data_IF_276066004342
#
_entry.id   IF_276066004342
#
_cell.length_a   1.000
_cell.length_b   1.000
_cell.length_c   1.000
_cell.angle_alpha   90.00
_cell.angle_beta   90.00
_cell.angle_gamma   90.00
#
_symmetry.space_group_name_H-M   'P 1'
#
loop_
_entity.id
_entity.type
_entity.pdbx_description
1 polymer ?
#
# COMPACT_ATOMS: atom_id res chain seq x y z
N UNK A 1 -5.82 18.56 1.41
CA UNK A 1 -5.25 17.49 2.23
C UNK A 1 -3.35 17.85 2.55
N UNK A 2 -2.83 18.37 3.39
CA UNK A 2 -1.40 19.03 3.51
C UNK A 2 -0.45 17.80 2.91
N UNK A 3 0.30 18.89 2.08
CA UNK A 3 1.81 17.79 1.61
C UNK A 3 2.53 17.04 2.93
N UNK A 4 2.21 17.32 4.06
CA UNK A 4 3.62 16.85 5.17
C UNK A 4 2.36 16.28 6.46
N UNK A 5 2.24 15.29 7.00
CA UNK A 5 2.01 14.90 7.96
C UNK A 5 2.31 15.52 9.27
N UNK A 6 2.24 15.78 10.83
CA UNK A 6 2.30 16.38 11.60
C UNK A 6 2.96 15.62 12.73
N UNK A 7 3.19 15.61 14.00
CA UNK A 7 2.88 15.32 15.19
C UNK A 7 3.38 16.15 16.03
N UNK A 8 3.85 16.36 17.74
CA UNK A 8 3.79 17.26 18.87
C UNK A 8 5.68 17.92 18.00
N UNK A 9 6.18 17.02 17.88
CA UNK A 9 7.56 17.31 17.79
C UNK A 9 8.35 17.05 16.05
N UNK A 10 7.24 16.68 15.45
CA UNK A 10 7.76 16.34 13.83
C UNK A 10 6.91 17.13 12.85
N UNK A 11 7.54 17.11 11.76
CA UNK A 11 6.62 16.86 10.70
C UNK A 11 7.53 16.38 9.29
N UNK A 12 6.63 15.37 9.10
CA UNK A 12 6.96 14.22 7.59
C UNK A 12 6.26 14.49 6.73
N UNK A 13 7.25 14.01 5.73
CA UNK A 13 6.46 13.32 4.22
C UNK A 13 7.20 11.61 3.72
N UNK A 14 7.10 10.54 3.81
CA UNK A 14 7.54 9.91 4.09
C UNK A 14 6.85 8.83 2.71
N UNK A 15 7.11 9.68 1.32
CA UNK A 15 6.37 8.74 0.38
C UNK A 15 7.27 7.23 -0.41
N UNK A 16 6.41 6.40 -0.18
CA UNK A 16 7.36 4.86 -0.82
C UNK A 16 6.59 4.38 -2.10
N UNK A 17 7.78 3.88 -3.10
CA UNK A 17 7.14 3.43 -4.17
C UNK A 17 7.79 1.83 -3.69
N UNK A 18 6.51 0.73 -3.70
CA UNK A 18 6.41 -0.37 -2.91
C UNK A 18 6.40 -1.28 -4.22
N UNK A 19 6.99 -2.25 -4.47
CA UNK A 19 6.58 -3.17 -6.29
C UNK A 19 7.41 -4.81 -4.87
N UNK A 20 6.13 -5.50 -5.44
CA UNK A 20 6.18 -7.15 -5.26
C UNK A 20 6.43 -8.15 -6.18
N UNK A 21 6.53 -8.93 -6.21
CA UNK A 21 6.05 -10.10 -7.44
C UNK A 21 5.68 -11.39 -6.59
N UNK A 22 4.39 -12.14 -7.57
CA UNK A 22 4.47 -13.50 -6.60
C UNK A 22 5.20 -14.53 -6.97
N UNK A 23 5.45 -15.62 -6.14
CA UNK A 23 6.58 -16.52 -5.74
C UNK A 23 6.70 -16.93 -7.21
N UNK A 24 8.04 -17.52 -7.65
CA UNK A 24 8.68 -17.61 -8.99
C UNK A 24 8.07 -17.00 -10.51
N UNK A 25 7.73 -15.78 -9.91
CA UNK A 25 7.27 -14.86 -11.06
C UNK A 25 6.51 -15.24 -12.31
N UNK A 26 5.71 -16.21 -11.40
CA UNK A 26 3.99 -16.49 -12.01
C UNK A 26 3.10 -15.40 -12.58
N UNK A 27 2.61 -15.16 -14.24
CA UNK A 27 1.94 -14.22 -14.37
C UNK A 27 0.40 -14.65 -13.73
N UNK A 28 0.00 -14.76 -12.58
CA UNK A 28 -1.08 -14.89 -11.82
C UNK A 28 -1.72 -13.78 -11.26
N UNK A 29 -1.35 -12.29 -11.20
CA UNK A 29 -1.88 -11.02 -11.13
C UNK A 29 -2.75 -10.56 -12.06
N UNK A 30 -3.69 -11.07 -12.61
CA UNK A 30 -4.49 -10.97 -13.14
C UNK A 30 -5.96 -11.51 -12.89
N UNK A 31 -7.23 -10.56 -14.06
CA UNK A 31 -8.45 -11.21 -13.49
C UNK A 31 -8.69 -10.10 -12.36
N UNK A 32 -9.68 -11.48 -11.39
CA UNK A 32 -10.36 -11.70 -10.45
C UNK A 32 -9.00 -11.19 -8.85
N UNK A 33 -8.15 -12.15 -8.97
CA UNK A 33 -6.76 -12.28 -8.45
C UNK A 33 -6.59 -10.99 -8.31
N UNK A 34 -6.09 -10.24 -9.06
CA UNK A 34 -5.82 -8.39 -9.21
C UNK A 34 -6.52 -7.79 -8.33
N UNK A 35 -8.10 -8.02 -8.08
CA UNK A 35 -9.08 -7.19 -7.45
C UNK A 35 -9.14 -7.85 -6.32
N UNK A 36 -8.75 -8.75 -5.85
CA UNK A 36 -9.25 -9.27 -4.05
C UNK A 36 -7.94 -8.42 -3.75
N UNK A 37 -6.67 -9.13 -4.48
CA UNK A 37 -5.20 -8.70 -3.77
C UNK A 37 -5.57 -6.99 -3.17
N UNK A 38 -6.03 -6.57 -4.74
CA UNK A 38 -5.92 -4.91 -4.46
C UNK A 38 -6.93 -4.87 -3.39
N UNK A 39 -7.77 -5.23 -2.68
CA UNK A 39 -9.08 -4.51 -2.06
C UNK A 39 -8.50 -5.62 -0.51
N UNK A 40 -8.12 -6.54 -0.25
CA UNK A 40 -7.14 -6.78 0.38
C UNK A 40 -6.26 -5.77 1.27
N UNK A 41 -4.90 -5.57 0.56
CA UNK A 41 -4.40 -4.64 0.74
C UNK A 41 -4.65 -3.45 0.92
N UNK A 42 -5.91 -2.31 0.61
CA UNK A 42 -6.77 -1.50 0.96
C UNK A 42 -7.02 -1.58 2.72
N UNK A 43 -7.72 -2.98 2.55
CA UNK A 43 -8.05 -3.17 4.14
C UNK A 43 -7.30 -3.43 4.96
N UNK A 44 -5.70 -3.89 4.72
CA UNK A 44 -4.95 -4.10 5.73
C UNK A 44 -4.70 -2.12 6.16
N UNK A 45 -4.05 -1.52 4.74
CA UNK A 45 -3.78 0.41 4.75
C UNK A 45 -4.66 0.93 5.52
N UNK A 46 -6.00 0.33 5.26
CA UNK A 46 -6.89 1.09 6.70
C UNK A 46 -6.79 0.74 7.94
N UNK A 47 -6.65 -0.47 7.87
CA UNK A 47 -6.58 -0.80 9.63
C UNK A 47 -5.43 -0.31 10.39
N UNK A 48 -4.41 -0.41 9.62
CA UNK A 48 -2.80 0.36 9.51
C UNK A 48 -2.73 1.86 10.12
N UNK A 49 -3.63 2.69 9.25
CA UNK A 49 -3.67 4.11 9.41
C UNK A 49 -2.40 4.31 8.43
N UNK A 50 -2.26 3.38 7.08
CA UNK A 50 -0.89 3.85 6.47
C UNK A 50 -1.49 4.55 4.64
#
# INVERSE_FOLDING_TARGET
MGKYRKLTHVVYKCDYHIVFTPKYRFRILTGDISMHIAQDIRTICQWKDV
#
